data_IF_788002154938
#
_entry.id   IF_788002154938
#
_cell.length_a   1.000
_cell.length_b   1.000
_cell.length_c   1.000
_cell.angle_alpha   90.00
_cell.angle_beta   90.00
_cell.angle_gamma   90.00
#
_symmetry.space_group_name_H-M   'P 1'
#
loop_
_entity.id
_entity.type
_entity.pdbx_description
1 polymer ?
#
# COMPACT_ATOMS: atom_id res chain seq x y z
N UNK A 1 -14.82 23.69 -19.18
CA UNK A 1 -15.14 23.55 -17.47
C UNK A 1 -16.13 22.33 -17.23
N UNK A 2 -16.01 21.52 -17.06
CA UNK A 2 -16.62 20.06 -16.72
C UNK A 2 -16.21 18.64 -16.01
N UNK A 3 -16.61 18.64 -14.73
CA UNK A 3 -17.03 17.63 -13.84
C UNK A 3 -16.11 16.82 -13.87
N UNK A 4 -15.21 16.99 -12.50
CA UNK A 4 -13.93 15.66 -12.19
C UNK A 4 -15.11 14.64 -12.08
N UNK A 5 -14.13 13.31 -12.66
CA UNK A 5 -14.56 12.50 -12.18
C UNK A 5 -13.01 11.89 -10.89
N UNK A 6 -13.80 12.28 -9.64
CA UNK A 6 -12.75 11.99 -8.38
C UNK A 6 -12.78 10.41 -8.61
N UNK A 7 -11.50 9.93 -9.11
CA UNK A 7 -10.70 8.65 -8.93
C UNK A 7 -10.27 8.80 -7.32
N UNK A 8 -11.36 8.69 -6.50
CA UNK A 8 -11.93 7.96 -5.24
C UNK A 8 -10.28 7.54 -4.65
N UNK A 9 -9.33 8.06 -4.29
CA UNK A 9 -8.55 6.89 -3.56
C UNK A 9 -9.15 6.12 -2.22
N UNK A 10 -8.58 5.07 -3.05
CA UNK A 10 -9.42 3.65 -2.82
C UNK A 10 -9.03 3.36 -1.53
N UNK A 11 -10.17 2.79 -0.49
CA UNK A 11 -9.88 2.92 0.78
C UNK A 11 -8.62 1.56 0.70
N UNK A 12 -7.70 1.79 1.82
CA UNK A 12 -6.90 1.31 2.10
C UNK A 12 -7.49 -0.07 2.56
N UNK A 13 -7.33 -1.32 2.30
CA UNK A 13 -7.91 -2.47 3.02
C UNK A 13 -7.24 -2.47 4.40
N UNK A 14 -8.24 -2.38 5.64
CA UNK A 14 -7.84 -2.36 6.95
C UNK A 14 -8.03 -3.90 6.84
N UNK A 15 -6.68 -4.05 7.54
CA UNK A 15 -5.77 -5.31 8.07
C UNK A 15 -6.46 -5.74 9.09
N UNK A 16 -7.20 -6.70 9.36
CA UNK A 16 -8.25 -6.86 10.08
C UNK A 16 -7.47 -6.94 11.56
N UNK A 17 -8.18 -5.84 12.78
CA UNK A 17 -7.40 -6.41 14.08
C UNK A 17 -7.31 -7.96 14.89
N UNK A 18 -6.71 -8.33 14.19
CA UNK A 18 -6.89 -9.55 15.39
C UNK A 18 -6.30 -9.50 16.82
N UNK A 19 -7.59 -9.03 17.31
CA UNK A 19 -7.84 -9.33 18.36
C UNK A 19 -6.92 -10.50 19.13
N UNK A 20 -6.45 -10.42 20.49
CA UNK A 20 -5.73 -10.97 21.51
C UNK A 20 -6.86 -12.26 22.24
N UNK A 21 -7.21 -13.28 21.73
CA UNK A 21 -8.16 -13.93 22.34
C UNK A 21 -7.53 -15.65 22.43
N UNK A 22 -6.83 -15.73 23.78
CA UNK A 22 -6.44 -16.59 24.12
C UNK A 22 -6.68 -16.23 25.58
N UNK A 23 -8.01 -16.70 26.15
CA UNK A 23 -8.71 -17.08 27.42
C UNK A 23 -8.72 -17.90 27.39
N UNK A 24 -8.42 -19.09 28.77
CA UNK A 24 -9.48 -19.79 29.65
C UNK A 24 -9.95 -19.07 30.38
N UNK A 25 -11.30 -19.62 31.41
CA UNK A 25 -12.06 -18.72 32.67
C UNK A 25 -11.66 -20.61 33.04
N UNK A 26 -11.73 -20.23 34.54
CA UNK A 26 -13.16 -20.48 34.67
C UNK A 26 -13.56 -19.83 36.24
N UNK A 27 -14.96 -20.20 36.91
CA UNK A 27 -15.38 -19.33 38.09
C UNK A 27 -14.35 -19.81 39.24
N UNK A 28 -14.99 -19.20 40.40
CA UNK A 28 -14.90 -19.38 41.40
C UNK A 28 -15.97 -20.63 42.13
N UNK A 29 -15.67 -21.35 42.60
CA UNK A 29 -16.17 -22.52 43.47
C UNK A 29 -15.03 -23.66 43.82
N UNK A 30 -14.98 -23.50 45.20
CA UNK A 30 -14.35 -24.05 46.22
C UNK A 30 -13.50 -25.37 45.82
N UNK A 31 -12.18 -25.84 46.26
CA UNK A 31 -11.42 -27.04 46.39
C UNK A 31 -9.99 -26.61 46.65
N UNK A 32 -10.16 -26.50 47.71
CA UNK A 32 -8.22 -26.42 48.64
C UNK A 32 -7.43 -27.10 47.22
N UNK A 33 -6.75 -26.67 46.11
CA UNK A 33 -5.93 -27.45 45.79
C UNK A 33 -4.53 -27.44 45.97
N UNK A 34 -4.12 -27.94 47.35
CA UNK A 34 -2.83 -27.79 47.63
C UNK A 34 -1.93 -27.14 46.31
N UNK A 35 -1.18 -26.21 46.64
CA UNK A 35 0.05 -26.01 45.68
C UNK A 35 0.72 -26.76 46.03
N UNK A 36 1.55 -27.09 44.40
CA UNK A 36 2.70 -28.12 44.35
C UNK A 36 3.45 -27.80 45.14
N UNK A 37 4.07 -28.19 46.24
CA UNK A 37 4.73 -28.13 46.84
C UNK A 37 6.28 -27.47 45.85
N UNK A 38 6.69 -26.52 46.27
CA UNK A 38 7.56 -25.82 45.66
C UNK A 38 8.77 -26.63 45.32
N UNK A 39 9.17 -27.36 44.02
CA UNK A 39 9.64 -28.36 43.50
C UNK A 39 11.07 -27.32 43.38
N UNK A 40 12.04 -28.18 43.93
CA UNK A 40 13.48 -27.54 43.92
C UNK A 40 13.54 -27.47 42.53
N UNK A 41 14.00 -26.58 42.19
CA UNK A 41 14.37 -26.29 40.58
C UNK A 41 15.84 -26.83 40.25
N UNK A 42 15.25 -27.49 39.19
CA UNK A 42 16.27 -28.08 38.45
C UNK A 42 17.41 -27.20 37.89
N UNK A 43 18.74 -27.54 37.71
CA UNK A 43 19.56 -26.79 36.85
C UNK A 43 18.93 -27.01 35.24
N UNK A 44 18.28 -28.02 35.12
CA UNK A 44 17.50 -27.93 33.48
C UNK A 44 16.62 -27.31 33.05
N UNK A 45 15.83 -26.71 34.30
CA UNK A 45 14.95 -25.59 33.87
C UNK A 45 15.57 -24.30 33.58
N UNK A 46 16.60 -24.38 33.73
CA UNK A 46 17.67 -22.86 33.81
C UNK A 46 17.73 -22.56 32.01
N UNK A 47 18.19 -24.00 31.49
CA UNK A 47 18.02 -24.24 30.09
C UNK A 47 16.64 -24.10 29.38
N UNK A 48 15.92 -24.58 29.96
CA UNK A 48 14.59 -24.67 29.15
C UNK A 48 14.07 -23.49 28.63
N UNK A 49 14.43 -22.13 30.15
CA UNK A 49 14.18 -20.98 30.53
C UNK A 49 14.67 -20.36 28.92
N UNK A 50 16.11 -20.41 29.23
CA UNK A 50 16.73 -19.84 28.22
C UNK A 50 16.63 -20.10 26.74
N UNK A 51 16.34 -21.36 26.43
CA UNK A 51 15.54 -22.23 25.19
C UNK A 51 14.61 -21.15 25.01
N UNK A 52 13.05 -21.15 25.70
CA UNK A 52 12.17 -20.32 25.72
C UNK A 52 12.30 -18.59 25.39
N UNK A 53 13.27 -18.16 26.11
CA UNK A 53 13.49 -17.08 25.79
C UNK A 53 14.21 -16.51 24.46
N UNK A 54 15.71 -17.43 23.81
CA UNK A 54 15.75 -17.33 22.05
C UNK A 54 14.33 -17.05 21.50
N UNK A 55 13.60 -18.48 21.77
CA UNK A 55 12.15 -18.62 20.76
C UNK A 55 11.44 -17.28 20.82
N UNK A 56 11.39 -16.76 22.10
CA UNK A 56 10.25 -15.56 22.08
C UNK A 56 10.70 -14.55 21.21
N UNK A 57 12.13 -14.38 21.69
CA UNK A 57 13.06 -13.65 20.54
C UNK A 57 13.08 -13.93 19.28
N UNK A 58 13.01 -14.65 18.55
CA UNK A 58 13.02 -15.11 17.36
C UNK A 58 11.62 -14.43 16.55
N UNK A 59 10.65 -15.02 17.33
CA UNK A 59 9.14 -14.76 17.09
C UNK A 59 8.82 -13.14 17.04
N UNK A 60 9.49 -12.10 18.03
CA UNK A 60 9.10 -10.84 18.20
C UNK A 60 9.79 -10.48 16.79
N UNK A 61 10.97 -10.58 16.55
CA UNK A 61 11.79 -10.32 15.41
C UNK A 61 11.64 -10.84 14.43
N UNK A 62 10.78 -11.95 13.99
CA UNK A 62 10.20 -12.56 12.96
C UNK A 62 9.21 -11.32 12.47
N UNK A 63 8.13 -11.32 13.78
CA UNK A 63 6.91 -10.68 13.28
C UNK A 63 7.56 -8.77 13.04
N UNK A 64 7.86 -8.04 13.81
CA UNK A 64 8.65 -6.96 13.59
C UNK A 64 9.01 -7.00 12.04
N UNK A 65 10.02 -7.58 11.32
CA UNK A 65 10.00 -7.93 9.84
C UNK A 65 9.28 -7.96 9.30
N UNK A 66 8.15 -9.27 9.33
CA UNK A 66 6.94 -8.61 8.58
C UNK A 66 6.38 -7.63 8.56
N UNK A 67 6.10 -7.05 9.33
CA UNK A 67 5.20 -5.76 9.70
C UNK A 67 6.02 -4.88 8.84
N UNK A 68 7.38 -4.65 9.09
CA UNK A 68 7.93 -3.50 8.35
C UNK A 68 7.89 -3.65 6.59
N UNK A 69 8.15 -4.71 6.97
CA UNK A 69 7.94 -5.50 5.30
C UNK A 69 7.03 -5.09 4.56
N UNK A 70 5.67 -4.81 5.37
CA UNK A 70 4.62 -4.66 4.61
C UNK A 70 4.46 -3.19 4.60
N UNK A 71 4.99 -1.95 5.36
CA UNK A 71 5.07 -0.97 5.41
C UNK A 71 6.16 -0.24 3.82
N UNK A 72 7.17 -1.16 4.49
CA UNK A 72 7.88 -0.67 3.10
C UNK A 72 7.28 -0.58 2.06
N UNK A 73 6.43 -2.05 1.99
CA UNK A 73 6.10 -2.33 0.19
C UNK A 73 4.79 -1.00 0.21
N UNK A 74 3.83 -0.38 1.31
CA UNK A 74 2.37 0.41 0.86
C UNK A 74 3.74 1.75 0.60
N UNK A 75 4.81 2.04 1.45
CA UNK A 75 5.63 3.55 1.14
C UNK A 75 5.63 3.75 -0.23
N UNK A 76 6.67 2.10 -0.61
CA UNK A 76 6.39 2.25 -2.64
C UNK A 76 5.66 2.67 -3.09
N UNK A 77 4.20 2.08 -3.18
CA UNK A 77 2.83 2.31 -3.17
C UNK A 77 2.63 3.59 -3.50
N UNK A 78 2.60 4.11 -2.30
CA UNK A 78 2.37 5.24 -2.30
C UNK A 78 3.19 6.40 -3.17
N UNK A 79 4.50 6.17 -3.24
CA UNK A 79 5.47 6.91 -3.88
C UNK A 79 5.30 6.92 -5.43
N UNK A 80 4.57 5.77 -5.79
CA UNK A 80 4.36 5.42 -7.06
C UNK A 80 3.45 6.07 -7.56
N UNK A 81 2.55 6.20 -6.27
CA UNK A 81 0.79 6.52 -6.99
C UNK A 81 1.80 8.53 -7.20
N UNK A 82 2.49 9.06 -6.20
CA UNK A 82 2.68 10.40 -5.98
C UNK A 82 3.12 10.49 -7.31
N UNK A 83 4.44 9.59 -8.17
CA UNK A 83 4.89 9.99 -9.34
C UNK A 83 3.70 9.95 -10.39
N UNK A 84 2.61 9.09 -10.62
CA UNK A 84 1.56 9.15 -11.63
C UNK A 84 0.88 10.20 -11.23
N UNK A 85 0.89 11.41 -10.31
CA UNK A 85 -0.08 12.20 -10.25
C UNK A 85 0.95 13.59 -10.76
N UNK A 86 2.17 13.22 -10.62
CA UNK A 86 3.23 14.57 -10.99
C UNK A 86 3.05 14.70 -12.24
N UNK A 87 3.04 13.06 -12.73
CA UNK A 87 3.38 13.07 -14.42
C UNK A 87 2.14 13.32 -15.30
N UNK A 88 0.77 13.40 -14.32
CA UNK A 88 -0.53 13.11 -15.05
C UNK A 88 -0.76 14.96 -15.01
N UNK A 89 -0.15 15.04 -13.75
CA UNK A 89 -0.35 17.15 -13.70
C UNK A 89 0.54 17.49 -14.61
N UNK A 90 1.87 17.09 -14.94
CA UNK A 90 2.59 17.51 -16.02
C UNK A 90 1.85 17.45 -17.13
N UNK A 91 1.43 16.06 -17.83
CA UNK A 91 1.07 16.14 -19.07
C UNK A 91 0.30 17.16 -19.36
N UNK A 92 -0.77 17.35 -18.79
CA UNK A 92 -1.79 18.55 -18.48
C UNK A 92 -1.72 19.56 -18.86
N UNK A 93 -0.75 19.76 -18.10
CA UNK A 93 -0.27 21.43 -17.65
C UNK A 93 0.58 21.84 -19.07
N UNK A 94 1.13 20.89 -19.96
CA UNK A 94 2.02 20.65 -21.12
C UNK A 94 1.06 20.84 -22.19
N UNK A 95 -0.25 19.81 -22.26
CA UNK A 95 -1.39 19.75 -23.49
C UNK A 95 -2.41 21.22 -23.00
N UNK A 96 -2.51 21.30 -22.48
CA UNK A 96 -3.12 23.08 -21.72
C UNK A 96 -1.84 24.04 -22.69
N UNK A 97 -0.88 23.96 -22.68
CA UNK A 97 -0.10 25.06 -23.19
C UNK A 97 0.36 25.26 -24.86
N UNK A 98 -0.75 24.00 -25.67
CA UNK A 98 0.03 23.56 -26.93
C UNK A 98 -1.34 24.10 -27.60
N UNK A 99 -1.00 25.11 -28.82
CA UNK A 99 -1.33 25.95 -29.42
C UNK A 99 -3.11 24.64 -30.09
N UNK A 100 -4.08 25.62 -30.00
CA UNK A 100 -5.12 24.85 -30.70
C UNK A 100 -6.03 26.12 -31.49
N UNK A 101 -6.17 25.47 -32.85
CA UNK A 101 -6.74 26.40 -33.87
C UNK A 101 -8.37 25.81 -33.77
N UNK A 102 -8.81 25.41 -32.97
CA UNK A 102 -10.54 24.85 -33.06
C UNK A 102 -11.31 24.66 -31.29
N UNK A 103 -11.99 24.55 -31.01
CA UNK A 103 -12.74 24.34 -29.76
C UNK A 103 -12.90 22.88 -29.59
N UNK A 104 -12.03 22.88 -28.28
CA UNK A 104 -11.92 21.26 -27.53
C UNK A 104 -13.39 21.02 -27.03
N UNK A 105 -14.27 20.01 -27.53
CA UNK A 105 -15.63 19.18 -27.30
C UNK A 105 -15.49 18.04 -26.68
N UNK A 106 -15.46 17.86 -24.83
CA UNK A 106 -15.81 16.82 -24.47
C UNK A 106 -15.90 15.61 -25.19
N UNK A 107 -15.36 14.55 -25.15
CA UNK A 107 -15.52 13.08 -25.42
C UNK A 107 -14.95 13.67 -26.80
N UNK A 108 -14.38 14.05 -27.53
CA UNK A 108 -13.45 13.62 -28.60
C UNK A 108 -12.54 13.31 -28.59
N UNK A 109 -12.22 12.59 -29.54
CA UNK A 109 -10.20 12.34 -29.18
C UNK A 109 -9.30 13.75 -30.08
N UNK A 110 -8.21 13.76 -29.55
CA UNK A 110 -7.89 14.96 -30.79
C UNK A 110 -6.17 14.11 -30.75
N UNK A 111 -5.32 14.81 -31.94
CA UNK A 111 -4.11 13.98 -31.97
C UNK A 111 -3.13 15.18 -32.16
N UNK A 112 -2.05 14.93 -31.08
CA UNK A 112 -1.17 15.96 -31.00
C UNK A 112 0.15 15.21 -31.87
N UNK A 113 0.39 16.80 -33.03
CA UNK A 113 1.42 16.47 -34.00
C UNK A 113 2.52 17.82 -33.85
N UNK A 114 3.80 17.13 -34.36
CA UNK A 114 4.89 18.07 -34.24
C UNK A 114 5.12 18.49 -35.83
N UNK A 115 5.47 19.81 -35.95
CA UNK A 115 5.81 20.49 -37.13
C UNK A 115 7.19 20.00 -37.38
N UNK A 116 7.90 20.46 -38.22
CA UNK A 116 9.32 20.43 -38.83
C UNK A 116 10.12 21.42 -37.79
N UNK A 117 9.24 22.91 -37.47
CA UNK A 117 9.50 23.91 -37.19
C UNK A 117 9.74 23.55 -35.50
N UNK A 118 8.86 22.66 -34.87
CA UNK A 118 8.89 22.17 -33.70
C UNK A 118 7.67 22.54 -32.91
N UNK A 119 6.83 23.45 -33.65
CA UNK A 119 5.53 23.47 -32.81
C UNK A 119 4.75 22.53 -32.88
N UNK A 120 3.91 22.62 -31.23
CA UNK A 120 3.44 21.27 -31.24
C UNK A 120 1.63 21.85 -31.33
N UNK A 121 1.06 21.24 -31.70
CA UNK A 121 -0.54 21.63 -32.53
C UNK A 121 -1.25 19.81 -32.17
N UNK A 122 -2.57 20.54 -31.77
CA UNK A 122 -3.67 19.31 -31.62
C UNK A 122 -3.90 19.26 -33.03
N UNK A 123 -5.07 17.99 -33.58
CA UNK A 123 -5.47 17.71 -34.87
C UNK A 123 -7.11 17.05 -34.25
N UNK A 124 -7.95 17.40 -35.33
CA UNK A 124 -8.66 16.35 -35.14
C UNK A 124 -8.42 14.83 -36.40
N UNK A 125 -7.80 15.05 -36.86
CA UNK A 125 -8.04 13.79 -38.23
C UNK A 125 -6.38 12.45 -37.24
N UNK A 126 -7.06 11.39 -37.14
CA UNK A 126 -6.31 10.31 -36.67
C UNK A 126 -5.27 10.00 -37.54
N UNK A 127 -3.83 9.80 -37.53
CA UNK A 127 -2.51 9.22 -38.57
C UNK A 127 -3.65 7.95 -39.35
N UNK A 128 -3.39 8.39 -39.97
CA UNK A 128 -3.57 6.90 -41.38
C UNK A 128 -2.09 6.39 -41.51
N UNK A 129 -2.13 5.12 -40.51
CA UNK A 129 -1.01 4.11 -40.54
C UNK A 129 -1.08 3.97 -41.74
N UNK A 130 -0.67 4.49 -42.93
CA UNK A 130 -0.05 3.73 -44.33
C UNK A 130 1.38 2.97 -43.73
N UNK A 131 0.59 1.91 -43.80
CA UNK A 131 1.82 0.80 -43.86
C UNK A 131 2.27 0.65 -45.03
N UNK A 132 3.48 0.88 -45.32
CA UNK A 132 3.90 0.71 -46.82
C UNK A 132 4.75 -0.70 -46.74
#
# INVERSE_FOLDING_TARGET
MAAKADAAFAPVPASPENSALVGPTPGVSEGLHLAPAARKAQPSDLVALAEQVEKADEFVRANACNRLTVIAEQIQYLQEQARKVLEDARRDADLHHVACNFVKKPGNVYYLYRRETGQRYFSMLSPKVIVS
#
